data_IF_372392157444
#
_entry.id   IF_372392157444
#
_cell.length_a   1.000
_cell.length_b   1.000
_cell.length_c   1.000
_cell.angle_alpha   90.00
_cell.angle_beta   90.00
_cell.angle_gamma   90.00
#
_symmetry.space_group_name_H-M   'P 1'
#
loop_
_entity.id
_entity.type
_entity.pdbx_description
1 polymer ?
#
# COMPACT_ATOMS: atom_id res chain seq x y z
N UNK A 1 -31.47 19.79 -5.96
CA UNK A 1 -30.87 19.35 -4.88
C UNK A 1 -29.51 18.81 -5.94
N UNK A 2 -28.50 18.82 -6.31
CA UNK A 2 -27.77 18.08 -6.90
C UNK A 2 -26.63 17.46 -6.33
N UNK A 3 -26.71 15.89 -6.31
CA UNK A 3 -26.51 14.99 -5.53
C UNK A 3 -25.23 14.68 -6.03
N UNK A 4 -24.42 15.08 -5.62
CA UNK A 4 -22.56 15.53 -5.74
C UNK A 4 -22.21 13.99 -6.07
N UNK A 5 -21.91 13.17 -7.35
CA UNK A 5 -21.33 12.17 -7.57
C UNK A 5 -19.62 12.29 -6.60
N UNK A 6 -20.33 11.21 -6.06
CA UNK A 6 -19.19 11.21 -4.77
C UNK A 6 -18.07 10.27 -5.67
N UNK A 7 -16.87 11.19 -6.09
CA UNK A 7 -15.92 10.08 -6.67
C UNK A 7 -14.89 9.69 -5.50
N UNK A 8 -14.69 7.75 -5.96
CA UNK A 8 -14.63 7.17 -4.79
C UNK A 8 -13.22 7.69 -4.14
N UNK A 9 -12.43 8.33 -5.06
CA UNK A 9 -10.53 8.80 -3.98
C UNK A 9 -11.44 10.00 -3.66
N UNK A 10 -12.49 10.48 -3.10
CA UNK A 10 -13.27 11.36 -2.39
C UNK A 10 -13.59 10.73 -1.12
N UNK A 11 -14.22 9.40 -1.46
CA UNK A 11 -14.82 8.32 -0.18
C UNK A 11 -13.37 7.99 0.63
N UNK A 12 -12.61 7.07 0.08
CA UNK A 12 -11.23 7.13 1.02
C UNK A 12 -10.69 8.06 1.38
N UNK A 13 -10.15 8.97 1.20
CA UNK A 13 -10.01 10.32 1.56
C UNK A 13 -10.28 10.90 2.53
N UNK A 14 -12.00 10.75 3.18
CA UNK A 14 -12.71 11.02 3.88
C UNK A 14 -12.30 10.23 4.78
N UNK A 15 -12.11 8.70 4.79
CA UNK A 15 -11.83 7.90 5.47
C UNK A 15 -10.55 7.65 6.27
N UNK A 16 -9.59 7.83 5.76
CA UNK A 16 -8.40 8.39 5.90
C UNK A 16 -8.15 9.48 6.36
N UNK A 17 -8.72 10.58 6.32
CA UNK A 17 -8.99 11.75 7.09
C UNK A 17 -9.47 11.38 8.78
N UNK A 18 -10.76 10.47 8.76
CA UNK A 18 -11.63 10.58 9.83
C UNK A 18 -10.70 9.40 10.71
N UNK A 19 -9.96 8.75 10.55
CA UNK A 19 -9.39 7.85 10.64
C UNK A 19 -8.15 8.54 11.64
N UNK A 20 -7.24 9.39 10.79
CA UNK A 20 -5.89 10.13 11.86
C UNK A 20 -6.29 11.37 12.46
N UNK A 21 -7.60 12.09 12.37
CA UNK A 21 -8.19 12.83 13.49
C UNK A 21 -8.60 11.90 14.54
N UNK A 22 -9.06 10.98 14.77
CA UNK A 22 -9.37 9.95 15.67
C UNK A 22 -7.91 9.34 16.09
N UNK A 23 -7.03 8.93 15.62
CA UNK A 23 -5.68 8.73 16.54
C UNK A 23 -4.92 9.76 16.72
N UNK A 24 -4.75 11.18 16.44
CA UNK A 24 -4.44 12.43 16.61
C UNK A 24 -5.40 12.46 17.81
N UNK A 25 -6.15 12.65 17.96
CA UNK A 25 -7.28 12.75 18.86
C UNK A 25 -6.73 12.07 20.63
N UNK A 26 -6.53 10.29 20.34
CA UNK A 26 -6.57 9.54 21.26
C UNK A 26 -5.26 9.77 22.17
N UNK A 27 -3.67 9.94 21.09
CA UNK A 27 -2.73 10.55 21.32
C UNK A 27 -2.58 11.84 22.36
N UNK A 28 -3.96 12.48 22.33
CA UNK A 28 -3.86 13.78 23.05
C UNK A 28 -2.75 14.64 23.60
N UNK A 29 -1.96 14.93 24.79
CA UNK A 29 -1.01 16.02 24.51
C UNK A 29 0.40 15.29 24.30
N UNK A 30 0.27 13.97 24.18
CA UNK A 30 1.84 13.46 24.09
C UNK A 30 2.62 14.09 22.43
N UNK A 31 4.01 14.27 22.75
CA UNK A 31 4.45 14.79 21.57
C UNK A 31 4.82 13.93 20.17
N UNK A 32 3.55 13.97 19.37
CA UNK A 32 3.45 13.07 18.06
C UNK A 32 4.87 13.09 17.45
N UNK A 33 5.57 12.17 17.65
CA UNK A 33 7.05 11.78 16.23
C UNK A 33 6.71 10.84 15.62
N UNK A 34 7.33 11.27 14.24
CA UNK A 34 7.29 10.11 13.36
C UNK A 34 5.70 9.39 13.00
N UNK A 35 4.36 10.73 12.94
CA UNK A 35 3.34 10.55 12.47
C UNK A 35 3.55 9.86 10.92
N UNK A 36 4.26 10.25 9.97
CA UNK A 36 4.07 9.91 8.56
C UNK A 36 4.44 8.23 8.85
N UNK A 37 5.36 7.87 9.62
CA UNK A 37 6.20 6.30 9.11
C UNK A 37 4.58 5.94 10.00
N UNK A 38 4.54 6.05 11.23
CA UNK A 38 3.29 5.48 11.73
C UNK A 38 2.37 5.23 10.62
N UNK A 39 1.72 6.45 9.76
CA UNK A 39 0.38 5.91 8.80
C UNK A 39 1.35 5.33 8.02
N UNK A 40 2.16 5.50 7.31
CA UNK A 40 2.39 5.27 6.18
C UNK A 40 2.62 3.38 6.25
N UNK A 41 3.05 2.89 7.87
CA UNK A 41 3.06 1.75 7.80
C UNK A 41 1.87 0.81 8.09
N UNK A 42 0.67 1.51 8.48
CA UNK A 42 -0.54 1.23 8.45
C UNK A 42 -1.11 1.00 6.94
N UNK A 43 -1.03 1.67 6.49
CA UNK A 43 -1.46 2.01 5.10
C UNK A 43 -0.93 1.54 3.99
N UNK A 44 0.20 0.79 3.72
CA UNK A 44 0.88 0.36 2.60
C UNK A 44 0.87 -0.95 2.61
N UNK A 45 1.05 -1.86 3.99
CA UNK A 45 1.13 -3.27 4.29
C UNK A 45 -0.35 -4.03 3.61
N UNK A 46 -1.29 -3.18 3.86
CA UNK A 46 -3.17 -3.78 2.98
C UNK A 46 -3.53 -3.43 1.73
N UNK A 47 -2.55 -1.91 1.43
CA UNK A 47 -2.59 -1.58 -0.11
C UNK A 47 -1.78 -2.57 -0.82
N UNK A 48 -0.74 -3.38 -0.40
CA UNK A 48 0.36 -3.90 -1.41
C UNK A 48 -0.04 -5.14 -0.87
N UNK A 49 -0.45 -5.58 -0.31
CA UNK A 49 -1.57 -7.13 -0.14
C UNK A 49 -2.86 -7.31 -1.01
N UNK A 50 -3.61 -6.27 -1.27
CA UNK A 50 -4.83 -5.89 -1.98
C UNK A 50 -4.24 -6.02 -3.16
N UNK A 51 -3.55 -5.51 -4.02
CA UNK A 51 -2.87 -5.19 -4.89
C UNK A 51 -1.96 -6.76 -5.49
N UNK A 52 -1.42 -7.17 -5.12
CA UNK A 52 -0.63 -8.25 -5.15
C UNK A 52 -1.67 -9.34 -5.23
N UNK A 53 -2.51 -9.67 -4.44
CA UNK A 53 -3.73 -10.60 -4.64
C UNK A 53 -4.56 -10.44 -5.52
N UNK A 54 -4.75 -8.87 -6.37
CA UNK A 54 -5.71 -8.47 -7.69
C UNK A 54 -4.37 -8.48 -8.84
N UNK A 55 -3.31 -8.97 -8.68
CA UNK A 55 -2.13 -9.10 -9.53
C UNK A 55 -1.79 -10.51 -9.78
N UNK A 56 -2.45 -11.22 -9.00
CA UNK A 56 -2.13 -12.87 -8.81
C UNK A 56 -0.64 -13.08 -8.72
N UNK A 57 -0.58 -12.29 -7.56
CA UNK A 57 0.71 -12.00 -7.11
C UNK A 57 2.11 -11.41 -7.99
N UNK A 58 2.04 -11.45 -8.88
CA UNK A 58 2.77 -11.33 -9.79
C UNK A 58 3.26 -9.54 -9.36
N UNK A 59 4.36 -10.02 -8.78
CA UNK A 59 5.02 -8.21 -8.37
C UNK A 59 5.30 -6.95 -9.36
N UNK A 60 5.62 -7.91 -10.95
CA UNK A 60 5.87 -6.65 -11.81
C UNK A 60 4.53 -6.47 -12.30
N UNK A 61 3.66 -6.63 -12.50
CA UNK A 61 1.80 -6.24 -12.73
C UNK A 61 1.32 -5.11 -11.22
N UNK A 62 1.69 -5.82 -9.82
CA UNK A 62 1.71 -5.14 -8.71
C UNK A 62 2.12 -3.64 -8.97
N UNK A 63 3.79 -3.84 -8.87
CA UNK A 63 4.82 -2.67 -9.24
C UNK A 63 3.83 -1.22 -9.80
N UNK A 64 3.27 -1.79 -11.21
CA UNK A 64 3.13 -1.28 -12.38
C UNK A 64 2.01 -0.60 -12.10
N UNK A 65 1.22 -1.26 -11.73
CA UNK A 65 -0.73 -0.37 -11.13
C UNK A 65 -0.39 0.16 -9.83
N UNK A 66 0.72 0.18 -9.26
CA UNK A 66 0.68 1.21 -8.01
C UNK A 66 1.75 1.75 -8.17
N UNK A 67 2.39 2.55 -9.56
CA UNK A 67 3.84 3.15 -10.09
C UNK A 67 4.59 3.48 -9.54
N UNK A 68 5.24 2.42 -9.06
CA UNK A 68 6.16 1.61 -8.01
C UNK A 68 7.03 0.96 -9.10
N UNK A 69 8.35 2.19 -9.05
CA UNK A 69 9.58 0.96 -9.74
C UNK A 69 9.64 -0.43 -8.46
N UNK A 70 9.63 -1.39 -9.81
CA UNK A 70 10.47 -2.96 -9.50
C UNK A 70 10.94 -2.95 -7.95
N UNK A 71 12.11 -2.55 -7.99
CA UNK A 71 12.99 -2.04 -6.87
C UNK A 71 12.45 -1.70 -5.94
N UNK A 72 11.92 -0.99 -5.56
CA UNK A 72 10.99 -0.21 -4.77
C UNK A 72 9.88 -1.24 -4.42
N UNK A 73 9.17 -1.26 -4.77
CA UNK A 73 7.62 -2.13 -4.20
C UNK A 73 8.67 -3.29 -3.98
N UNK A 74 9.91 -3.89 -4.39
CA UNK A 74 10.49 -5.49 -3.51
C UNK A 74 11.19 -5.08 -2.25
N UNK A 75 11.55 -4.18 -1.71
CA UNK A 75 11.92 -3.43 -0.66
C UNK A 75 11.03 -3.47 -0.09
N UNK A 76 10.24 -2.91 -0.26
CA UNK A 76 8.93 -2.45 0.50
C UNK A 76 8.39 -3.82 1.18
N UNK A 77 8.47 -4.36 0.21
CA UNK A 77 7.37 -5.85 0.43
C UNK A 77 8.25 -6.86 1.25
N UNK A 78 9.89 -6.63 1.32
CA UNK A 78 10.75 -7.12 1.81
C UNK A 78 10.82 -6.75 3.73
N UNK A 79 10.31 -5.02 3.65
CA UNK A 79 10.76 -4.36 4.90
C UNK A 79 9.46 -4.72 5.64
N UNK A 80 8.33 -5.16 5.21
CA UNK A 80 7.05 -5.34 5.79
C UNK A 80 6.27 -7.05 5.92
N UNK A 81 6.63 -7.78 5.15
CA UNK A 81 6.41 -9.02 4.71
C UNK A 81 7.68 -9.77 4.76
N UNK A 82 9.37 -9.60 5.20
CA UNK A 82 10.19 -10.60 4.90
C UNK A 82 10.16 -10.87 3.37
N UNK A 83 10.49 -12.64 3.71
CA UNK A 83 10.54 -13.81 2.55
C UNK A 83 9.38 -13.90 2.19
N UNK A 84 8.31 -13.49 2.07
CA UNK A 84 7.21 -14.17 2.07
C UNK A 84 6.57 -14.13 0.17
N UNK A 85 6.94 -12.70 -0.27
CA UNK A 85 6.44 -12.13 -1.58
C UNK A 85 7.59 -12.14 -2.20
N UNK A 86 8.95 -12.22 -1.54
CA UNK A 86 10.30 -11.69 -2.19
C UNK A 86 10.86 -12.91 -2.92
N UNK A 87 10.81 -14.30 -2.62
CA UNK A 87 11.26 -15.27 -3.58
C UNK A 87 12.29 -15.67 -3.79
N UNK A 88 13.27 -16.28 -3.16
CA UNK A 88 14.61 -16.65 -3.71
C UNK A 88 14.47 -17.30 -5.21
N UNK A 89 14.78 -16.65 -6.41
CA UNK A 89 14.57 -16.41 -8.02
C UNK A 89 14.75 -18.16 -8.16
N UNK A 90 13.43 -18.58 -8.27
CA UNK A 90 13.25 -19.84 -9.20
C UNK A 90 13.71 -19.67 -10.38
N UNK A 91 14.73 -20.33 -10.95
CA UNK A 91 14.82 -19.81 -12.65
C UNK A 91 13.74 -20.68 -13.04
N UNK A 92 12.80 -19.74 -13.47
CA UNK A 92 12.00 -20.70 -14.40
C UNK A 92 10.81 -19.75 -15.47
N UNK A 93 10.98 -18.34 -14.88
CA UNK A 93 9.67 -17.35 -15.79
C UNK A 93 10.41 -16.47 -16.43
N UNK A 94 11.48 -17.51 -17.69
CA UNK A 94 12.31 -16.59 -18.78
C UNK A 94 10.95 -17.37 -19.64
N UNK A 95 9.64 -16.71 -19.88
CA UNK A 95 8.65 -16.63 -20.88
C UNK A 95 7.66 -15.85 -20.93
N UNK A 96 8.05 -14.66 -21.17
CA UNK A 96 6.95 -13.54 -21.87
C UNK A 96 7.69 -13.01 -23.03
N UNK A 97 7.79 -13.87 -24.30
CA UNK A 97 7.86 -13.46 -25.59
C UNK A 97 6.52 -12.85 -25.92
N UNK A 98 6.54 -11.39 -26.37
CA UNK A 98 6.10 -10.98 -27.06
C UNK A 98 6.65 -9.49 -27.97
#
# INVERSE_FOLDING_TARGET
MEVLETNKASTLSAAVTTLINTHLEAMGKQKIENLYALVMEAIEPPLFKAVLEHSHYNQSKAAKRLGLSRGTFRTRLEAYFGDAYVGKRSKVDDDDTL
#
